data_IF_466207155403
#
_entry.id   IF_466207155403
#
_cell.length_a   1.000
_cell.length_b   1.000
_cell.length_c   1.000
_cell.angle_alpha   90.00
_cell.angle_beta   90.00
_cell.angle_gamma   90.00
#
_symmetry.space_group_name_H-M   'P 1'
#
loop_
_entity.id
_entity.type
_entity.pdbx_description
1 polymer ?
#
# COMPACT_ATOMS: atom_id res chain seq x y z
N UNK A 1 8.28 16.86 2.87
CA UNK A 1 7.73 15.83 3.16
C UNK A 1 5.90 15.83 3.08
N UNK A 2 5.22 14.78 2.25
CA UNK A 2 3.88 15.07 2.11
C UNK A 2 3.50 14.72 3.38
N UNK A 3 2.05 14.97 3.52
CA UNK A 3 1.30 14.68 5.03
C UNK A 3 -0.27 14.73 4.50
N UNK A 4 -1.16 13.93 5.13
CA UNK A 4 -2.37 13.77 5.29
C UNK A 4 -2.69 13.06 3.45
N UNK A 5 -1.51 12.45 3.26
CA UNK A 5 -2.03 11.49 1.96
C UNK A 5 -3.34 10.88 1.99
N UNK A 6 -4.09 11.00 1.22
CA UNK A 6 -5.69 9.97 1.01
C UNK A 6 -4.95 8.26 0.99
N UNK A 7 -6.16 7.77 1.63
CA UNK A 7 -6.11 6.17 1.83
C UNK A 7 -7.27 6.12 2.11
N UNK A 8 -7.54 5.15 0.63
CA UNK A 8 -8.92 3.93 0.91
C UNK A 8 -8.95 2.38 0.93
N UNK A 9 -9.51 2.58 2.47
CA UNK A 9 -9.96 1.11 2.73
C UNK A 9 -11.10 0.16 2.81
N UNK A 10 -10.94 -0.93 3.10
CA UNK A 10 -12.19 -1.55 3.45
C UNK A 10 -12.56 -1.77 4.71
N UNK A 11 -13.00 -1.10 5.68
CA UNK A 11 -13.27 -0.98 6.98
C UNK A 11 -14.19 -2.35 7.85
N UNK A 12 -14.64 -2.74 6.50
CA UNK A 12 -15.26 -4.21 6.87
C UNK A 12 -14.67 -5.65 7.04
N UNK A 13 -13.16 -5.49 6.53
CA UNK A 13 -11.84 -6.06 6.44
C UNK A 13 -11.55 -6.60 8.37
N UNK A 14 -11.00 -7.41 8.44
CA UNK A 14 -10.32 -7.61 9.64
C UNK A 14 -9.66 -8.93 9.17
N UNK A 15 -8.15 -8.77 10.21
CA UNK A 15 -7.24 -9.82 10.18
C UNK A 15 -7.59 -11.38 10.87
N UNK A 16 -7.75 -12.09 9.81
CA UNK A 16 -7.90 -13.68 10.35
C UNK A 16 -9.67 -14.05 9.95
N UNK A 17 -10.39 -12.95 9.70
CA UNK A 17 -12.07 -12.94 9.39
C UNK A 17 -12.41 -14.21 8.32
N UNK A 18 -11.45 -14.46 7.51
CA UNK A 18 -11.54 -15.39 6.32
C UNK A 18 -10.99 -16.76 6.49
N UNK A 19 -10.57 -16.73 7.88
CA UNK A 19 -9.75 -18.15 8.30
C UNK A 19 -10.98 -19.34 7.87
N UNK A 20 -10.28 -20.63 7.69
CA UNK A 20 -11.65 -21.83 8.20
C UNK A 20 -12.43 -21.56 9.33
N UNK A 21 -13.46 -21.73 9.68
CA UNK A 21 -14.51 -21.64 10.66
C UNK A 21 -14.18 -22.62 12.26
N UNK A 22 -14.02 -21.82 13.06
CA UNK A 22 -13.15 -22.46 14.19
C UNK A 22 -11.73 -22.62 14.38
N UNK A 23 -11.65 -21.86 13.50
CA UNK A 23 -9.68 -21.74 13.65
C UNK A 23 -9.10 -20.50 13.95
N UNK A 24 -7.95 -20.57 14.42
CA UNK A 24 -7.12 -19.53 14.65
C UNK A 24 -5.55 -19.60 14.47
N UNK A 25 -4.67 -18.19 13.71
CA UNK A 25 -3.69 -18.91 13.67
C UNK A 25 -2.70 -17.52 14.63
N UNK A 26 -1.82 -17.50 14.68
CA UNK A 26 -0.45 -16.56 15.56
C UNK A 26 0.15 -16.31 14.19
N UNK A 27 -0.46 -14.60 14.09
CA UNK A 27 0.71 -14.03 12.83
C UNK A 27 2.37 -13.70 13.26
N UNK A 28 2.76 -13.19 12.68
CA UNK A 28 4.42 -12.81 12.70
C UNK A 28 4.37 -11.62 13.75
N UNK A 29 3.37 -10.90 14.21
CA UNK A 29 3.16 -10.18 15.08
C UNK A 29 3.09 -11.04 16.14
N UNK A 30 2.90 -12.28 16.85
CA UNK A 30 2.19 -12.77 17.63
C UNK A 30 0.97 -12.35 18.33
N UNK A 31 0.35 -12.14 17.46
CA UNK A 31 -1.56 -11.87 17.40
C UNK A 31 -2.06 -13.12 16.73
N UNK A 32 -3.32 -13.61 17.91
CA UNK A 32 -4.22 -14.64 17.67
C UNK A 32 -5.34 -13.78 16.56
N UNK A 33 -5.10 -14.45 15.64
CA UNK A 33 -5.99 -13.70 14.86
C UNK A 33 -7.24 -15.41 14.72
N UNK A 34 -8.22 -15.00 14.98
CA UNK A 34 -9.42 -16.12 14.87
C UNK A 34 -10.62 -15.66 13.37
N UNK A 35 -11.17 -16.55 13.19
CA UNK A 35 -12.11 -17.19 11.66
C UNK A 35 -13.11 -16.18 12.78
N UNK A 36 -13.35 -15.89 11.79
CA UNK A 36 -15.57 -14.34 11.77
C UNK A 36 -15.89 -15.66 11.44
N UNK A 37 -15.39 -16.50 10.50
CA UNK A 37 -16.82 -17.21 9.56
C UNK A 37 -17.39 -18.44 10.75
N UNK A 38 -19.02 -17.65 10.68
CA UNK A 38 -19.65 -18.41 10.99
C UNK A 38 -21.00 -19.12 10.12
N UNK A 39 -21.14 -20.44 10.09
CA UNK A 39 -21.93 -21.02 9.39
C UNK A 39 -23.07 -21.46 10.09
N UNK A 40 -23.32 -20.97 11.69
CA UNK A 40 -24.63 -22.14 12.43
C UNK A 40 -25.71 -20.89 12.07
N UNK A 41 -26.95 -21.42 11.90
CA UNK A 41 -28.15 -20.99 11.50
C UNK A 41 -28.58 -20.31 12.66
N UNK A 42 -28.53 -18.82 12.48
CA UNK A 42 -29.72 -17.99 13.49
C UNK A 42 -30.73 -18.37 13.36
N UNK A 43 -31.83 -17.42 14.02
CA UNK A 43 -33.16 -18.43 14.88
C UNK A 43 -34.20 -18.04 13.67
N UNK A 44 -33.31 -17.43 12.36
CA UNK A 44 -34.00 -17.33 11.00
C UNK A 44 -34.19 -18.68 10.08
N UNK A 45 -32.81 -19.39 10.32
CA UNK A 45 -32.65 -20.36 9.88
C UNK A 45 -31.23 -20.01 8.73
N UNK A 46 -30.75 -18.59 8.36
CA UNK A 46 -29.81 -18.34 7.40
C UNK A 46 -28.43 -18.35 8.84
N UNK A 47 -27.43 -18.53 7.83
CA UNK A 47 -26.18 -18.42 8.32
C UNK A 47 -25.77 -16.78 9.30
N UNK A 48 -25.14 -17.01 10.23
CA UNK A 48 -24.84 -15.67 10.91
C UNK A 48 -23.90 -15.05 10.16
N UNK A 49 -22.75 -15.75 10.15
CA UNK A 49 -21.43 -14.83 9.38
C UNK A 49 -20.97 -16.07 8.08
N UNK A 50 -21.36 -16.45 6.87
CA UNK A 50 -20.87 -17.28 6.38
C UNK A 50 -19.76 -16.67 5.36
N UNK A 51 -19.09 -15.45 5.89
CA UNK A 51 -18.24 -14.33 4.86
C UNK A 51 -17.12 -14.14 5.96
N UNK A 52 -17.24 -14.11 7.06
CA UNK A 52 -16.23 -13.63 8.13
C UNK A 52 -15.69 -12.12 8.07
N UNK A 53 -16.68 -11.25 7.75
CA UNK A 53 -16.74 -9.93 8.02
C UNK A 53 -17.11 -9.27 9.23
N UNK A 54 -16.39 -8.17 9.84
CA UNK A 54 -16.89 -7.52 10.80
C UNK A 54 -18.83 -7.43 10.66
N UNK A 55 -18.98 -6.91 9.55
CA UNK A 55 -20.39 -6.62 9.54
C UNK A 55 -20.76 -7.64 8.63
N UNK A 56 -21.98 -8.28 8.87
CA UNK A 56 -21.88 -9.68 7.82
C UNK A 56 -22.87 -9.13 6.96
N UNK A 57 -24.04 -8.15 7.16
CA UNK A 57 -24.83 -7.30 6.58
C UNK A 57 -24.36 -6.35 5.24
N UNK A 58 -23.16 -6.01 5.23
CA UNK A 58 -22.46 -5.77 4.15
C UNK A 58 -20.97 -6.14 3.79
N UNK A 59 -20.93 -5.87 2.34
CA UNK A 59 -20.05 -6.69 1.86
C UNK A 59 -18.31 -5.34 1.82
N UNK A 60 -18.18 -4.63 0.75
CA UNK A 60 -17.04 -3.83 1.11
C UNK A 60 -17.41 -2.69 1.87
N UNK A 61 -16.96 -1.75 2.89
CA UNK A 61 -17.13 -0.46 3.00
C UNK A 61 -15.79 0.02 2.78
N UNK A 62 -15.80 0.33 1.30
CA UNK A 62 -14.63 1.22 1.33
C UNK A 62 -14.45 2.71 1.50
N UNK A 63 -14.33 3.28 2.79
CA UNK A 63 -13.97 4.67 3.49
C UNK A 63 -12.16 5.28 2.95
N UNK A 64 -12.46 6.55 2.78
CA UNK A 64 -11.47 7.17 1.97
C UNK A 64 -10.71 8.09 3.26
N UNK A 65 -10.00 8.20 3.75
CA UNK A 65 -9.41 8.96 4.71
C UNK A 65 -7.75 9.62 4.30
N UNK A 66 -7.70 11.12 5.10
CA UNK A 66 -6.23 11.86 4.33
C UNK A 66 -5.11 11.30 5.84
N UNK A 67 -4.82 10.34 5.85
CA UNK A 67 -4.00 9.72 7.11
C UNK A 67 -2.57 8.82 6.39
N UNK A 68 -2.33 9.32 5.45
CA UNK A 68 -1.14 8.48 5.11
C UNK A 68 -0.11 9.84 4.77
N UNK A 69 1.73 9.97 5.08
CA UNK A 69 2.45 10.69 5.44
C UNK A 69 3.54 10.15 4.10
N UNK A 70 4.39 11.14 3.35
CA UNK A 70 5.43 10.66 2.76
C UNK A 70 6.72 11.41 2.88
N UNK A 71 7.83 10.91 2.56
CA UNK A 71 8.94 11.49 2.81
C UNK A 71 9.67 11.26 1.32
N UNK A 72 10.64 12.74 1.17
CA UNK A 72 11.43 12.34 -0.12
C UNK A 72 12.69 12.61 0.13
N UNK A 73 13.90 12.29 -0.06
CA UNK A 73 15.02 12.65 0.25
C UNK A 73 15.86 12.66 -1.04
N UNK A 74 16.68 13.55 -1.60
CA UNK A 74 17.50 13.88 -2.90
C UNK A 74 18.67 14.25 -2.57
N UNK A 75 19.44 14.33 -3.49
CA UNK A 75 21.17 14.88 -3.97
C UNK A 75 21.25 14.57 -5.04
N UNK A 76 21.90 15.80 -5.63
CA UNK A 76 22.35 16.56 -6.53
C UNK A 76 23.45 16.62 -6.87
N UNK A 77 24.83 16.14 -7.73
CA UNK A 77 25.86 16.38 -8.25
C UNK A 77 25.84 16.80 -9.60
N UNK A 78 26.48 18.08 -9.99
CA UNK A 78 26.68 18.59 -11.26
C UNK A 78 28.44 18.73 -11.83
N UNK A 79 28.73 18.14 -12.44
CA UNK A 79 29.93 17.96 -12.86
C UNK A 79 30.06 18.81 -14.44
N UNK A 80 30.82 20.15 -14.78
CA UNK A 80 30.77 20.52 -16.23
C UNK A 80 32.23 21.23 -16.22
N UNK A 81 32.53 20.68 -17.56
CA UNK A 81 33.90 20.60 -17.92
C UNK A 81 33.45 21.85 -18.78
N UNK A 82 34.58 22.76 -18.57
CA UNK A 82 34.16 24.27 -20.29
C UNK A 82 35.23 23.49 -21.38
N UNK A 83 34.82 24.06 -22.26
CA UNK A 83 35.35 23.57 -23.31
C UNK A 83 36.88 24.08 -23.32
N UNK A 84 38.20 22.65 -23.37
CA UNK A 84 39.78 23.15 -23.50
C UNK A 84 39.91 21.91 -24.31
N UNK A 85 40.67 22.23 -24.78
CA UNK A 85 41.66 21.28 -25.57
C UNK A 85 40.50 20.31 -26.78
N UNK A 86 39.59 20.94 -27.24
CA UNK A 86 38.63 20.39 -28.00
C UNK A 86 37.52 19.56 -27.65
N UNK A 87 37.36 19.64 -25.96
CA UNK A 87 36.47 18.80 -25.57
C UNK A 87 35.44 19.61 -24.10
N UNK A 88 34.35 19.75 -24.59
CA UNK A 88 33.75 19.83 -23.55
C UNK A 88 32.40 18.82 -22.90
N UNK A 89 31.92 18.64 -21.47
CA UNK A 89 30.92 17.94 -21.31
C UNK A 89 30.27 18.52 -19.79
N UNK A 90 29.05 17.86 -19.67
CA UNK A 90 28.18 18.02 -18.61
C UNK A 90 27.79 16.82 -18.09
N UNK A 91 28.17 16.36 -16.76
CA UNK A 91 27.55 15.11 -16.26
C UNK A 91 26.80 15.91 -15.10
N UNK A 92 25.12 15.13 -15.18
CA UNK A 92 24.31 15.36 -13.82
C UNK A 92 23.77 14.34 -13.21
N UNK A 93 24.09 14.27 -11.88
CA UNK A 93 23.68 12.82 -11.24
C UNK A 93 22.77 13.28 -10.11
N UNK A 94 21.48 12.24 -10.25
CA UNK A 94 20.31 13.20 -9.10
C UNK A 94 20.10 11.29 -8.64
N UNK A 95 20.42 11.66 -6.97
CA UNK A 95 19.81 10.68 -6.47
C UNK A 95 18.62 10.66 -5.65
N UNK A 96 17.69 10.42 -5.69
CA UNK A 96 16.23 10.23 -5.05
C UNK A 96 16.02 8.96 -4.10
N UNK A 97 15.29 9.51 -2.74
CA UNK A 97 14.84 8.21 -2.07
C UNK A 97 13.32 8.78 -1.68
N UNK A 98 12.28 8.22 -2.17
CA UNK A 98 11.01 7.94 -1.74
C UNK A 98 10.02 6.98 -0.79
N UNK A 99 9.87 7.32 0.27
CA UNK A 99 9.40 6.13 1.33
C UNK A 99 7.52 6.98 1.11
N UNK A 100 6.50 5.94 1.13
CA UNK A 100 5.57 6.51 1.69
C UNK A 100 4.42 5.40 1.93
N UNK A 101 3.26 5.27 2.89
CA UNK A 101 2.27 4.63 3.19
C UNK A 101 1.58 3.96 2.29
N UNK A 102 1.55 3.91 1.08
CA UNK A 102 0.67 4.48 0.06
C UNK A 102 0.84 5.40 -0.78
N UNK A 103 1.47 4.46 -2.08
CA UNK A 103 1.95 5.42 -3.38
C UNK A 103 0.76 5.11 -4.85
N UNK A 104 -0.11 4.74 -4.20
CA UNK A 104 -1.42 4.32 -5.72
C UNK A 104 -2.40 4.48 -5.09
N UNK A 105 -3.05 5.24 -5.92
CA UNK A 105 -4.55 5.93 -6.04
C UNK A 105 -5.70 4.91 -6.47
N UNK A 106 -4.94 4.19 -7.70
CA UNK A 106 -5.95 3.53 -8.47
C UNK A 106 -4.82 2.48 -9.65
N UNK A 107 -4.68 1.11 -9.09
CA UNK A 107 -3.80 0.13 -10.35
C UNK A 107 -5.08 -0.31 -10.70
N UNK A 108 -4.88 -0.24 -12.11
CA UNK A 108 -5.93 -1.00 -12.74
C UNK A 108 -5.73 -2.70 -12.65
N UNK A 109 -4.83 -3.15 -11.62
CA UNK A 109 -5.55 -4.30 -11.55
C UNK A 109 -6.01 -4.69 -10.55
N UNK A 110 -6.56 -3.56 -9.18
CA UNK A 110 -7.13 -4.18 -8.33
C UNK A 110 -8.84 -3.23 -8.71
N UNK A 111 -9.29 -2.99 -9.72
CA UNK A 111 -10.38 -2.00 -10.49
C UNK A 111 -11.19 -3.42 -11.35
N UNK A 112 -10.42 -4.58 -11.66
CA UNK A 112 -10.92 -5.34 -12.71
C UNK A 112 -12.14 -6.23 -11.64
N UNK A 113 -13.36 -5.48 -11.69
CA UNK A 113 -14.84 -6.01 -11.08
C UNK A 113 -14.76 -7.72 -11.00
N UNK A 114 -14.29 -8.22 -9.98
CA UNK A 114 -13.65 -9.16 -9.52
C UNK A 114 -12.88 -9.91 -8.08
N UNK A 115 -13.27 -11.03 -7.58
CA UNK A 115 -12.53 -10.81 -6.23
C UNK A 115 -11.25 -10.72 -6.19
N UNK A 116 -10.35 -10.18 -6.55
CA UNK A 116 -8.84 -9.73 -6.48
C UNK A 116 -8.88 -7.78 -7.09
N UNK A 117 -10.03 -7.11 -7.23
CA UNK A 117 -10.03 -5.71 -7.31
C UNK A 117 -11.25 -5.00 -7.01
N UNK A 118 -10.76 -4.35 -5.55
CA UNK A 118 -11.89 -3.23 -4.86
C UNK A 118 -11.19 -3.29 -3.59
N UNK A 119 -10.16 -3.61 -3.00
CA UNK A 119 -9.53 -3.77 -1.66
C UNK A 119 -8.52 -3.22 -1.94
N UNK A 120 -8.66 -2.00 -1.27
CA UNK A 120 -7.32 -1.44 -1.15
C UNK A 120 -6.41 -2.66 0.15
N UNK A 121 -5.47 -3.43 -1.07
CA UNK A 121 -4.63 -4.58 -0.01
C UNK A 121 -3.74 -3.83 0.76
N UNK A 122 -3.68 -3.59 1.24
CA UNK A 122 -3.00 -3.09 2.43
C UNK A 122 -3.32 -4.54 3.64
N UNK A 123 -1.77 -4.39 4.31
CA UNK A 123 -1.04 -5.43 4.75
C UNK A 123 -1.97 -6.06 5.84
N UNK A 124 -2.57 -4.88 6.57
CA UNK A 124 -3.67 -5.12 7.94
C UNK A 124 -3.75 -3.30 8.14
N UNK A 125 -5.26 -3.67 7.88
CA UNK A 125 -5.97 -2.07 8.44
C UNK A 125 -5.66 -1.47 9.57
N UNK A 126 -5.84 -2.56 10.33
CA UNK A 126 -5.45 -2.47 12.32
C UNK A 126 -3.93 -1.48 12.13
N UNK A 127 -2.98 -1.74 11.48
CA UNK A 127 -1.96 -1.37 11.48
C UNK A 127 -1.17 -0.82 10.31
N UNK A 128 -1.66 0.42 9.41
CA UNK A 128 -1.25 1.09 8.54
C UNK A 128 0.28 1.27 8.85
N UNK A 129 0.97 1.21 9.88
CA UNK A 129 2.26 1.42 9.36
C UNK A 129 3.34 0.62 8.76
N UNK A 130 2.74 -1.12 8.52
CA UNK A 130 3.05 -1.64 7.94
C UNK A 130 3.37 -1.92 6.33
N UNK A 131 2.58 -0.76 5.59
CA UNK A 131 2.52 -0.60 4.47
C UNK A 131 3.94 0.86 3.99
N UNK A 132 4.04 0.65 5.05
CA UNK A 132 5.49 2.42 5.17
C UNK A 132 6.68 1.73 4.80
N UNK A 133 6.77 2.07 2.96
CA UNK A 133 8.16 1.29 2.45
C UNK A 133 8.73 2.14 0.69
N UNK A 134 9.42 1.71 0.56
CA UNK A 134 9.55 2.61 -1.07
C UNK A 134 8.30 2.81 -1.88
N UNK A 135 8.50 4.59 -2.22
CA UNK A 135 7.23 4.49 -2.79
C UNK A 135 7.13 3.92 -4.34
N UNK A 136 6.50 3.57 -5.03
CA UNK A 136 6.05 3.22 -6.26
C UNK A 136 6.83 4.37 -7.51
N UNK A 137 7.18 5.55 -7.10
CA UNK A 137 7.53 6.86 -7.82
C UNK A 137 9.49 6.76 -7.00
N UNK A 138 9.43 5.71 -7.20
CA UNK A 138 11.34 6.34 -6.57
C UNK A 138 12.14 5.76 -7.25
N UNK A 139 12.46 7.25 -8.36
CA UNK A 139 13.55 7.09 -8.84
C UNK A 139 15.15 7.47 -8.65
N UNK A 140 15.38 6.15 -7.79
CA UNK A 140 16.83 6.20 -6.97
C UNK A 140 17.98 6.83 -7.65
N UNK A 141 18.18 6.85 -9.29
CA UNK A 141 19.37 6.86 -9.34
C UNK A 141 19.25 7.42 -10.78
N UNK A 142 19.82 9.03 -11.60
CA UNK A 142 19.21 9.41 -12.62
C UNK A 142 20.92 10.34 -12.70
N UNK A 143 21.50 9.75 -14.09
CA UNK A 143 22.41 9.80 -14.91
C UNK A 143 22.20 10.64 -15.83
N UNK A 144 22.33 12.03 -15.98
CA UNK A 144 22.22 12.90 -17.86
C UNK A 144 23.83 13.19 -17.66
N UNK A 145 24.46 12.79 -19.38
CA UNK A 145 25.39 12.87 -19.72
C UNK A 145 25.65 13.83 -20.96
N UNK A 146 26.40 14.51 -21.16
CA UNK A 146 26.40 15.40 -22.46
C UNK A 146 27.71 15.99 -22.86
N UNK A 147 28.05 15.95 -24.04
CA UNK A 147 29.49 16.11 -24.29
C UNK A 147 29.31 16.78 -25.86
N UNK A 148 30.67 17.94 -26.25
CA UNK A 148 30.78 18.60 -27.15
C UNK A 148 31.91 18.31 -27.52
#
# INVERSE_FOLDING_TARGET
AGHKLFRAENVNRIPGGRLPEGTCVIDNFGRKLCSQIDSTAGSTGDPLNPVGRLNPNFDSLRVWKNVVNSIYDGLQFSVRKQMSHGVQFSAHYTWSHSIDGGSTWHNGLTSANGRAAGDGVTTDQLRPGLDRGNSVFDVRHRLTFNYV
#
